data_IF_411137288100
#
_entry.id   IF_411137288100
#
_cell.length_a   1.000
_cell.length_b   1.000
_cell.length_c   1.000
_cell.angle_alpha   90.00
_cell.angle_beta   90.00
_cell.angle_gamma   90.00
#
_symmetry.space_group_name_H-M   'P 1'
#
loop_
_entity.id
_entity.type
_entity.pdbx_description
1 polymer ?
#
# COMPACT_ATOMS: atom_id res chain seq x y z
N UNK A 1 -10.76 28.77 -56.93
CA UNK A 1 -10.64 29.23 -58.00
C UNK A 1 -10.09 30.65 -57.55
N UNK A 2 -8.67 31.51 -57.75
CA UNK A 2 -7.75 32.22 -57.26
C UNK A 2 -8.99 33.64 -56.85
N UNK A 3 -7.83 34.69 -56.47
CA UNK A 3 -7.16 35.30 -56.31
C UNK A 3 -6.26 35.52 -55.27
N UNK A 4 -4.99 35.69 -55.41
CA UNK A 4 -3.66 36.64 -54.82
C UNK A 4 -3.91 37.75 -54.25
N UNK A 5 -3.42 38.35 -53.49
CA UNK A 5 -2.72 39.28 -52.94
C UNK A 5 -1.35 39.58 -52.16
N UNK A 6 -0.49 40.05 -52.64
CA UNK A 6 0.77 40.01 -52.58
C UNK A 6 0.61 41.46 -51.54
N UNK A 7 1.88 40.99 -50.54
CA UNK A 7 2.39 42.86 -49.94
C UNK A 7 3.98 42.17 -49.63
N UNK A 8 5.08 42.47 -50.10
CA UNK A 8 6.08 42.86 -49.75
C UNK A 8 6.71 42.90 -48.09
N UNK A 9 7.97 42.06 -48.28
CA UNK A 9 8.34 42.14 -47.34
C UNK A 9 10.03 43.22 -47.35
N UNK A 10 10.03 44.33 -46.68
CA UNK A 10 11.52 44.94 -46.30
C UNK A 10 11.92 44.91 -45.07
N UNK A 11 13.19 44.38 -45.06
CA UNK A 11 13.34 44.27 -44.10
C UNK A 11 14.22 45.05 -42.85
N UNK A 12 14.13 44.97 -41.54
CA UNK A 12 14.81 45.29 -40.41
C UNK A 12 15.83 44.32 -39.79
N UNK A 13 17.26 44.60 -40.05
CA UNK A 13 18.44 44.38 -39.52
C UNK A 13 18.29 44.46 -37.85
N UNK A 14 18.37 44.26 -37.17
CA UNK A 14 18.80 44.12 -35.67
C UNK A 14 19.92 43.15 -34.99
N UNK A 15 20.99 44.17 -34.66
CA UNK A 15 22.21 43.10 -34.47
C UNK A 15 21.60 42.65 -32.94
N UNK A 16 22.65 41.38 -32.62
CA UNK A 16 22.46 40.88 -31.27
C UNK A 16 23.64 40.92 -31.02
N UNK A 17 23.02 41.64 -29.35
CA UNK A 17 24.22 42.07 -28.35
C UNK A 17 23.66 40.73 -27.13
N UNK A 18 24.93 40.23 -26.70
CA UNK A 18 25.28 39.30 -26.18
C UNK A 18 25.37 39.88 -24.82
N UNK A 19 24.48 40.03 -23.93
CA UNK A 19 24.47 40.47 -22.53
C UNK A 19 24.70 39.20 -21.56
N UNK A 20 26.15 38.84 -21.05
CA UNK A 20 26.47 38.11 -20.17
C UNK A 20 25.91 38.26 -19.34
N UNK A 21 24.93 37.96 -17.93
CA UNK A 21 24.60 38.50 -16.46
C UNK A 21 25.69 37.12 -15.77
N UNK A 22 26.85 37.71 -15.24
CA UNK A 22 27.87 36.72 -14.53
C UNK A 22 27.32 37.16 -12.97
N UNK A 23 25.76 36.41 -12.34
CA UNK A 23 25.97 36.12 -11.01
C UNK A 23 26.68 35.41 -9.86
N UNK A 24 27.70 36.83 -9.57
CA UNK A 24 28.28 36.62 -8.39
C UNK A 24 27.21 35.87 -7.31
N UNK A 25 27.04 35.10 -7.05
CA UNK A 25 26.15 34.49 -5.57
C UNK A 25 27.22 34.58 -4.70
N UNK A 26 27.17 35.31 -4.24
CA UNK A 26 28.01 35.80 -2.10
C UNK A 26 27.63 35.27 -1.31
N UNK A 27 27.93 34.17 -0.63
CA UNK A 27 27.54 33.34 0.19
C UNK A 27 27.73 34.25 1.36
N UNK A 28 26.71 34.73 2.43
CA UNK A 28 26.55 35.07 3.60
C UNK A 28 26.44 33.81 4.43
N UNK A 29 27.65 33.64 5.37
CA UNK A 29 28.21 32.83 6.27
C UNK A 29 26.78 33.93 7.44
N UNK A 30 25.92 33.20 7.77
CA UNK A 30 25.08 33.56 9.06
C UNK A 30 25.50 32.20 9.89
N UNK A 31 26.04 31.91 11.00
CA UNK A 31 26.01 30.78 11.70
C UNK A 31 24.79 30.66 12.58
N UNK A 32 24.76 29.27 12.72
CA UNK A 32 23.90 28.50 13.00
C UNK A 32 23.63 26.99 13.13
N UNK A 33 24.83 26.34 13.63
CA UNK A 33 25.35 24.83 12.60
C UNK A 33 24.69 24.21 13.39
N UNK A 34 23.23 23.09 12.81
CA UNK A 34 23.70 21.57 12.89
C UNK A 34 23.81 21.54 11.23
N UNK A 35 24.71 20.54 11.16
CA UNK A 35 24.62 20.30 9.91
C UNK A 35 23.59 20.10 8.74
N UNK A 36 23.68 20.46 8.12
CA UNK A 36 22.30 20.30 7.08
C UNK A 36 22.78 18.69 6.61
N UNK A 37 21.36 17.89 6.84
CA UNK A 37 20.68 16.39 6.38
C UNK A 37 21.11 16.21 5.07
N UNK A 38 22.41 15.51 4.47
CA UNK A 38 22.15 15.45 3.07
C UNK A 38 21.68 13.89 2.84
N UNK A 39 21.95 13.66 1.38
CA UNK A 39 21.44 12.40 1.01
C UNK A 39 22.30 11.25 1.12
N UNK A 40 23.71 11.50 1.42
CA UNK A 40 24.19 10.28 2.04
C UNK A 40 23.83 10.09 3.66
N UNK A 41 23.20 11.04 4.59
CA UNK A 41 23.28 10.58 5.63
C UNK A 41 22.31 9.76 6.01
N UNK A 42 21.17 8.83 4.91
CA UNK A 42 20.50 8.21 5.09
C UNK A 42 20.68 6.80 3.97
N UNK A 43 21.84 6.63 3.89
CA UNK A 43 22.08 5.35 3.39
C UNK A 43 22.44 4.09 3.41
N UNK A 44 22.80 3.88 4.74
CA UNK A 44 22.67 3.07 5.31
C UNK A 44 21.08 2.10 5.74
N UNK A 45 20.90 3.59 6.06
CA UNK A 45 18.62 3.42 6.46
C UNK A 45 18.50 2.94 5.02
N UNK A 46 18.53 3.19 4.02
CA UNK A 46 18.05 3.06 2.33
C UNK A 46 17.95 1.71 2.16
N UNK A 47 19.38 1.46 2.37
CA UNK A 47 20.22 0.08 1.90
C UNK A 47 19.60 -0.89 2.45
N UNK A 48 19.50 -0.61 3.79
CA UNK A 48 18.59 -1.77 4.88
C UNK A 48 17.16 -1.61 4.25
N UNK A 49 16.23 -0.56 4.38
CA UNK A 49 15.07 -0.84 4.28
C UNK A 49 14.46 -1.61 2.87
N UNK A 50 15.68 -1.48 1.58
CA UNK A 50 15.11 -2.41 0.53
C UNK A 50 15.75 -3.42 0.47
N UNK A 51 16.96 -4.09 1.24
CA UNK A 51 17.49 -5.16 1.16
C UNK A 51 16.92 -6.05 2.22
N UNK A 52 16.65 -5.35 3.09
CA UNK A 52 15.48 -6.77 4.14
C UNK A 52 14.47 -6.62 4.40
N UNK A 53 13.72 -5.26 4.51
CA UNK A 53 12.17 -4.97 4.26
C UNK A 53 11.48 -5.14 3.03
N UNK A 54 12.05 -4.12 2.14
CA UNK A 54 10.96 -4.25 0.83
C UNK A 54 11.35 -5.74 -0.11
N UNK A 55 12.10 -5.53 -0.33
CA UNK A 55 12.52 -6.74 -1.67
C UNK A 55 12.30 -8.56 -0.74
N UNK A 56 12.11 -8.40 0.53
CA UNK A 56 12.07 -9.55 1.10
C UNK A 56 10.09 -9.86 1.39
N UNK A 57 9.86 -8.71 1.35
CA UNK A 57 8.34 -8.26 1.58
C UNK A 57 7.69 -9.04 -0.48
N UNK A 58 8.57 -8.35 -0.97
CA UNK A 58 7.81 -8.67 -2.06
C UNK A 58 7.90 -9.71 -2.67
N UNK A 59 9.00 -10.34 -2.23
CA UNK A 59 9.16 -12.20 -2.81
C UNK A 59 8.54 -13.10 -1.67
N UNK A 60 7.60 -12.66 -0.17
CA UNK A 60 7.16 -12.96 -0.12
C UNK A 60 6.36 -13.62 -0.21
N UNK A 61 5.24 -12.24 -1.03
CA UNK A 61 4.49 -12.28 -1.85
C UNK A 61 4.17 -12.80 -2.93
N UNK A 62 5.14 -13.30 -3.50
CA UNK A 62 5.28 -13.63 -5.39
C UNK A 62 5.28 -15.19 -4.84
N UNK A 63 5.88 -15.30 -4.07
CA UNK A 63 6.26 -16.76 -3.29
C UNK A 63 4.58 -17.19 -3.18
N UNK A 64 3.79 -16.95 -2.15
CA UNK A 64 2.07 -16.80 -1.76
C UNK A 64 1.26 -16.67 -2.88
N UNK A 65 1.66 -15.82 -4.19
CA UNK A 65 0.80 -15.82 -5.30
C UNK A 65 0.97 -17.13 -5.97
N UNK A 66 2.11 -17.76 -6.59
CA UNK A 66 2.71 -18.71 -6.80
C UNK A 66 2.16 -19.80 -6.39
N UNK A 67 1.84 -20.38 -4.98
CA UNK A 67 1.52 -21.13 -4.37
C UNK A 67 -0.65 -21.07 -4.52
N UNK A 68 -0.83 -20.05 -4.55
CA UNK A 68 -2.14 -19.73 -5.01
C UNK A 68 -2.46 -20.21 -6.30
N UNK A 69 -1.69 -19.36 -7.11
CA UNK A 69 -2.05 -19.81 -8.26
C UNK A 69 -1.69 -21.58 -9.21
N UNK A 70 -1.00 -21.84 -8.19
CA UNK A 70 -1.18 -23.59 -7.70
C UNK A 70 -2.12 -24.04 -7.39
N UNK A 71 -2.85 -23.90 -6.52
CA UNK A 71 -3.96 -24.24 -5.36
C UNK A 71 -5.10 -23.66 -6.40
N UNK A 72 -5.36 -22.86 -7.13
CA UNK A 72 -6.29 -22.74 -8.04
C UNK A 72 -6.43 -23.84 -9.29
N UNK A 73 -4.76 -24.07 -9.68
CA UNK A 73 -4.87 -25.16 -10.77
C UNK A 73 -5.54 -26.41 -10.86
N UNK A 74 -5.06 -26.83 -9.60
CA UNK A 74 -5.37 -28.01 -8.66
C UNK A 74 -6.55 -27.92 -9.12
N UNK A 75 -7.37 -27.12 -8.28
CA UNK A 75 -8.91 -26.94 -7.87
C UNK A 75 -9.77 -27.32 -9.27
N UNK A 76 -9.26 -26.50 -10.32
CA UNK A 76 -9.52 -26.86 -11.74
C UNK A 76 -9.22 -27.97 -12.60
N UNK A 77 -8.41 -28.65 -12.31
CA UNK A 77 -7.83 -29.83 -12.92
C UNK A 77 -9.00 -30.90 -12.03
N UNK A 78 -9.33 -30.53 -10.87
CA UNK A 78 -10.56 -31.43 -9.70
C UNK A 78 -11.07 -30.90 -8.78
N UNK A 79 -12.38 -29.93 -9.44
CA UNK A 79 -13.51 -29.11 -8.59
C UNK A 79 -13.67 -29.68 -7.60
N UNK A 80 -13.16 -30.33 -6.15
CA UNK A 80 -13.74 -31.33 -5.15
C UNK A 80 -13.05 -30.14 -3.52
N UNK A 81 -13.80 -30.64 -2.44
CA UNK A 81 -13.32 -30.19 -1.26
C UNK A 81 -12.37 -30.37 -0.74
N UNK A 82 -11.35 -31.45 -1.11
CA UNK A 82 -10.06 -31.58 -0.85
C UNK A 82 -9.18 -30.48 -1.45
N UNK A 83 -9.83 -30.18 -2.61
CA UNK A 83 -8.52 -29.11 -3.57
C UNK A 83 -9.16 -27.31 -2.85
N UNK A 84 -10.52 -27.52 -3.27
CA UNK A 84 -11.15 -26.48 -2.63
C UNK A 84 -10.47 -25.49 -0.91
N UNK A 85 -10.39 -26.91 0.31
CA UNK A 85 -9.71 -26.45 1.23
C UNK A 85 -8.15 -25.96 0.90
N UNK A 86 -7.22 -26.95 0.03
CA UNK A 86 -5.79 -26.12 -0.05
C UNK A 86 -6.18 -24.90 -0.67
N UNK A 87 -7.26 -24.22 -2.04
CA UNK A 87 -6.90 -23.18 -2.15
C UNK A 87 -7.61 -22.34 -1.18
N UNK A 88 -8.74 -22.23 -0.76
CA UNK A 88 -8.47 -21.46 0.53
C UNK A 88 -7.55 -21.03 1.48
N UNK A 89 -6.70 -21.59 1.43
CA UNK A 89 -5.30 -22.14 2.22
C UNK A 89 -4.46 -20.98 2.46
N UNK A 90 -4.11 -21.57 0.55
CA UNK A 90 -3.06 -20.59 -0.07
C UNK A 90 -3.66 -18.93 -0.17
N UNK A 91 -5.25 -19.20 -0.50
CA UNK A 91 -5.44 -17.96 -0.53
C UNK A 91 -5.48 -16.46 0.55
N UNK A 92 -5.89 -17.47 1.91
CA UNK A 92 -5.41 -16.99 3.55
C UNK A 92 -3.66 -16.67 3.25
N UNK A 93 -2.95 -17.05 3.24
CA UNK A 93 -1.47 -17.35 3.09
C UNK A 93 -1.15 -15.47 1.75
N UNK A 94 -1.70 -15.91 0.94
CA UNK A 94 -1.67 -14.90 -0.06
C UNK A 94 -2.31 -13.37 0.22
N UNK A 95 -3.50 -13.70 0.95
CA UNK A 95 -4.02 -11.94 1.19
C UNK A 95 -3.13 -11.66 2.57
N UNK A 96 -2.69 -12.79 3.64
CA UNK A 96 -2.01 -11.71 3.95
C UNK A 96 -0.47 -11.53 4.14
N UNK A 97 0.04 -12.15 3.01
CA UNK A 97 1.20 -11.31 2.01
C UNK A 97 0.73 -9.89 1.35
N UNK A 98 -0.29 -10.02 1.31
CA UNK A 98 -0.38 -8.98 0.61
C UNK A 98 -0.82 -7.74 1.43
N UNK A 99 -0.58 -8.07 2.34
CA UNK A 99 -0.87 -6.64 3.10
C UNK A 99 0.25 -6.23 3.68
N UNK A 100 1.30 -6.91 3.77
CA UNK A 100 2.62 -6.57 4.10
C UNK A 100 2.95 -5.47 2.74
N UNK A 101 3.32 -6.34 1.83
CA UNK A 101 3.33 -5.31 -0.04
C UNK A 101 2.51 -4.11 0.24
N UNK A 102 1.45 -4.08 0.42
CA UNK A 102 0.58 -2.87 -0.16
C UNK A 102 1.50 -1.81 0.59
N UNK A 103 1.70 -1.66 1.94
CA UNK A 103 2.15 -0.89 2.64
C UNK A 103 3.24 0.19 2.37
N UNK A 104 4.07 -0.99 1.30
CA UNK A 104 5.16 0.05 0.07
C UNK A 104 4.29 0.27 -0.81
N UNK A 105 3.46 1.34 -0.99
CA UNK A 105 2.76 1.62 -2.09
C UNK A 105 3.25 2.69 -2.72
N UNK A 106 4.65 2.90 -3.07
CA UNK A 106 5.63 4.07 -3.25
C UNK A 106 6.55 3.63 -4.80
N UNK A 107 6.90 4.28 -5.54
CA UNK A 107 8.02 4.48 -6.67
C UNK A 107 7.56 3.48 -7.35
N UNK A 108 7.54 2.17 -7.17
CA UNK A 108 7.00 1.00 -8.40
C UNK A 108 5.91 1.20 -9.07
N UNK A 109 5.66 1.20 -10.39
CA UNK A 109 4.21 1.55 -10.77
C UNK A 109 3.46 0.59 -11.17
N UNK A 110 4.18 -0.44 -10.59
CA UNK A 110 3.46 -2.05 -10.14
C UNK A 110 2.68 -1.35 -8.79
N UNK A 111 3.62 -0.88 -7.96
CA UNK A 111 2.48 -0.29 -6.35
C UNK A 111 1.05 0.40 -6.84
N UNK A 112 1.51 1.30 -7.86
CA UNK A 112 0.24 2.26 -7.94
C UNK A 112 -1.19 2.06 -8.36
N UNK A 113 -0.67 0.52 -9.06
CA UNK A 113 -1.98 -0.51 -9.33
C UNK A 113 -2.22 -1.41 -8.58
N UNK A 114 -1.80 -1.63 -7.31
CA UNK A 114 -1.65 -2.56 -6.41
C UNK A 114 -3.44 -2.71 -5.74
N UNK A 115 -3.01 -1.59 -4.37
CA UNK A 115 -4.81 -1.33 -4.43
C UNK A 115 -5.99 -1.24 -5.33
N UNK A 116 -6.03 -0.40 -5.90
CA UNK A 116 -7.30 -0.67 -7.21
C UNK A 116 -7.55 -1.77 -7.79
N UNK A 117 -6.65 -2.52 -8.12
CA UNK A 117 -6.85 -3.83 -9.02
C UNK A 117 -7.42 -4.98 -8.20
N UNK A 118 -6.42 -5.08 -6.69
CA UNK A 118 -6.39 -5.91 -6.32
C UNK A 118 -6.86 -6.15 -4.87
N UNK A 119 -7.57 -4.93 -4.13
CA UNK A 119 -8.23 -4.57 -2.94
C UNK A 119 -9.01 -3.90 -2.34
N UNK A 120 -10.36 -3.66 -3.72
CA UNK A 120 -11.25 -2.42 -3.39
C UNK A 120 -12.31 -3.72 -3.25
N UNK A 121 -13.08 -3.12 -1.57
CA UNK A 121 -14.14 -3.81 -1.18
C UNK A 121 -15.08 -2.56 -0.91
N UNK A 122 -16.63 -2.91 -1.22
CA UNK A 122 -16.75 -4.03 -1.30
C UNK A 122 -16.81 -4.83 -2.53
N UNK A 123 -17.59 -5.63 -2.97
CA UNK A 123 -17.26 -5.94 -4.31
C UNK A 123 -18.51 -6.00 -5.30
N UNK A 124 -18.51 -5.63 -6.53
CA UNK A 124 -19.65 -5.11 -7.28
C UNK A 124 -20.29 -6.82 -7.55
N UNK A 125 -21.35 -7.50 -7.33
CA UNK A 125 -21.64 -9.00 -7.64
C UNK A 125 -22.25 -8.46 -8.84
N UNK A 126 -22.80 -7.58 -9.38
CA UNK A 126 -23.75 -7.18 -10.52
C UNK A 126 -22.50 -7.19 -11.94
N UNK A 127 -21.89 -6.06 -11.66
CA UNK A 127 -20.58 -6.26 -12.56
C UNK A 127 -20.11 -7.95 -12.58
N UNK A 128 -19.92 -8.39 -11.72
CA UNK A 128 -18.63 -9.69 -11.50
C UNK A 128 -19.43 -10.60 -12.21
N UNK A 129 -20.62 -10.86 -11.93
CA UNK A 129 -21.79 -11.78 -12.80
C UNK A 129 -21.69 -11.46 -14.47
N UNK A 130 -22.23 -10.09 -14.41
CA UNK A 130 -21.80 -9.55 -15.42
C UNK A 130 -20.28 -10.19 -16.53
N UNK A 131 -19.54 -9.68 -16.02
CA UNK A 131 -17.96 -9.77 -16.49
C UNK A 131 -17.38 -11.63 -16.59
N UNK A 132 -18.33 -12.39 -15.73
CA UNK A 132 -18.19 -14.19 -15.87
C UNK A 132 -18.88 -14.48 -17.00
N UNK A 133 -20.63 -13.75 -17.12
CA UNK A 133 -21.58 -14.48 -18.14
C UNK A 133 -20.54 -14.07 -19.75
N UNK A 134 -20.17 -12.53 -19.77
CA UNK A 134 -19.23 -12.12 -21.23
C UNK A 134 -18.04 -12.68 -21.46
N UNK A 135 -17.50 -13.35 -20.34
CA UNK A 135 -15.98 -13.54 -20.00
C UNK A 135 -14.88 -12.53 -20.88
N UNK A 136 -15.81 -10.99 -20.84
CA UNK A 136 -14.88 -9.47 -21.24
C UNK A 136 -14.28 -9.20 -19.60
N UNK A 137 -13.50 -10.03 -19.15
CA UNK A 137 -12.45 -9.39 -17.90
C UNK A 137 -11.48 -8.67 -18.17
N UNK A 138 -10.89 -7.40 -17.96
CA UNK A 138 -10.02 -6.79 -18.00
C UNK A 138 -9.17 -6.31 -16.36
N UNK A 139 -8.45 -6.96 -15.93
CA UNK A 139 -8.18 -7.25 -14.23
C UNK A 139 -7.38 -5.42 -14.08
N UNK A 140 -7.14 -4.50 -15.43
CA UNK A 140 -6.24 -3.66 -15.59
C UNK A 140 -6.88 -2.16 -15.83
N UNK A 141 -8.07 -2.43 -15.91
CA UNK A 141 -8.92 -1.24 -15.77
C UNK A 141 -9.96 -0.41 -14.98
N UNK A 142 -9.88 0.83 -14.47
CA UNK A 142 -10.91 1.22 -13.54
C UNK A 142 -12.42 0.64 -13.82
N UNK A 143 -12.80 0.74 -14.51
CA UNK A 143 -13.82 0.56 -14.67
C UNK A 143 -14.53 -1.20 -14.03
N UNK A 144 -13.17 -1.99 -13.98
CA UNK A 144 -13.77 -3.17 -13.43
C UNK A 144 -12.96 -3.55 -11.77
N UNK A 145 -12.40 -2.50 -11.02
CA UNK A 145 -11.97 -2.51 -9.95
C UNK A 145 -12.52 -3.23 -8.91
N UNK A 146 -13.75 -2.61 -9.29
CA UNK A 146 -15.14 -3.90 -7.90
C UNK A 146 -14.94 -5.29 -8.00
N UNK A 147 -14.92 -5.96 -9.48
CA UNK A 147 -14.72 -7.06 -10.09
C UNK A 147 -13.38 -7.68 -10.01
N UNK A 148 -12.95 -7.37 -9.30
CA UNK A 148 -10.82 -7.67 -9.20
C UNK A 148 -10.51 -8.06 -7.79
N UNK A 149 -9.34 -8.98 -7.78
CA UNK A 149 -8.70 -8.75 -6.18
C UNK A 149 -9.06 -9.71 -5.43
N UNK A 150 -8.50 -9.80 -4.43
CA UNK A 150 -8.86 -10.86 -3.09
C UNK A 150 -10.26 -10.55 -2.86
N UNK A 151 -11.09 -9.50 -2.75
CA UNK A 151 -12.39 -9.30 -2.30
C UNK A 151 -13.58 -10.35 -3.60
N UNK A 152 -13.16 -10.31 -4.67
CA UNK A 152 -13.33 -11.16 -5.40
C UNK A 152 -13.25 -12.55 -5.37
N UNK A 153 -11.66 -13.19 -4.85
CA UNK A 153 -11.34 -14.15 -3.95
C UNK A 153 -12.22 -15.08 -3.07
N UNK A 154 -12.56 -13.98 -1.94
CA UNK A 154 -13.46 -13.92 -0.83
C UNK A 154 -14.89 -14.37 -1.18
N UNK A 155 -15.13 -13.54 -2.27
CA UNK A 155 -16.90 -13.89 -2.92
C UNK A 155 -16.87 -15.51 -3.30
N UNK A 156 -15.86 -15.83 -4.30
CA UNK A 156 -15.84 -17.07 -4.92
C UNK A 156 -15.96 -18.15 -4.14
N UNK A 157 -14.74 -17.83 -2.82
CA UNK A 157 -14.89 -19.18 -2.29
C UNK A 157 -15.91 -19.45 -0.86
N UNK A 158 -16.05 -18.40 -0.62
CA UNK A 158 -17.15 -18.17 0.70
C UNK A 158 -18.40 -17.58 0.65
N UNK A 159 -18.44 -17.43 -0.77
CA UNK A 159 -20.21 -16.53 -0.81
C UNK A 159 -21.00 -17.37 -1.21
N UNK A 160 -20.80 -18.52 -2.06
CA UNK A 160 -21.74 -19.55 -2.78
C UNK A 160 -22.09 -20.84 -1.23
N UNK A 161 -23.32 -21.19 -1.47
CA UNK A 161 -23.93 -21.75 -0.02
C UNK A 161 -22.68 -23.06 -0.39
N UNK A 162 -22.88 -23.61 -1.58
CA UNK A 162 -22.14 -24.76 -2.02
C UNK A 162 -21.33 -24.29 -2.83
N UNK A 163 -19.93 -24.21 -2.89
CA UNK A 163 -18.50 -23.86 -3.69
C UNK A 163 -18.31 -24.71 -4.52
N UNK A 164 -18.07 -25.97 -4.24
CA UNK A 164 -17.97 -26.80 -5.45
C UNK A 164 -18.97 -27.17 -6.62
N UNK A 165 -20.43 -27.17 -5.91
CA UNK A 165 -21.31 -27.41 -7.09
C UNK A 165 -21.42 -25.85 -7.83
N UNK A 166 -20.79 -24.61 -7.08
CA UNK A 166 -21.10 -23.36 -7.72
C UNK A 166 -20.00 -23.43 -8.83
N UNK A 167 -19.10 -23.47 -8.91
CA UNK A 167 -17.91 -23.95 -9.82
C UNK A 167 -18.35 -25.09 -11.13
N UNK A 168 -18.93 -26.09 -10.44
CA UNK A 168 -19.05 -27.37 -11.29
C UNK A 168 -20.49 -27.20 -12.64
N UNK A 169 -20.85 -26.18 -11.78
CA UNK A 169 -22.36 -25.57 -12.95
C UNK A 169 -21.96 -24.76 -14.26
N UNK A 170 -20.80 -24.07 -13.90
CA UNK A 170 -20.70 -23.24 -14.92
C UNK A 170 -18.98 -22.46 -15.04
N UNK A 171 -18.56 -23.25 -16.08
CA UNK A 171 -16.98 -23.24 -16.65
C UNK A 171 -16.46 -21.88 -16.34
N UNK A 172 -17.68 -21.02 -16.77
CA UNK A 172 -16.80 -19.91 -17.12
C UNK A 172 -16.41 -19.23 -15.37
N UNK A 173 -17.08 -19.54 -14.07
CA UNK A 173 -16.55 -18.81 -13.25
C UNK A 173 -15.17 -19.41 -12.97
N UNK A 174 -15.01 -21.01 -13.38
CA UNK A 174 -13.54 -21.15 -13.16
C UNK A 174 -12.62 -21.03 -14.04
N UNK A 175 -12.88 -20.24 -15.19
CA UNK A 175 -11.95 -19.83 -15.91
C UNK A 175 -11.46 -18.27 -15.12
N UNK A 176 -12.35 -17.57 -15.15
CA UNK A 176 -12.81 -16.01 -14.38
C UNK A 176 -11.70 -16.56 -12.73
N UNK A 177 -12.01 -17.28 -12.55
CA UNK A 177 -10.89 -17.58 -11.15
C UNK A 177 -9.53 -17.73 -11.46
N UNK A 178 -9.43 -18.67 -12.43
CA UNK A 178 -8.09 -18.93 -12.87
C UNK A 178 -6.97 -17.53 -13.36
N UNK A 179 -8.26 -17.03 -14.25
CA UNK A 179 -7.35 -15.49 -15.11
C UNK A 179 -7.42 -14.36 -13.82
N UNK A 180 -8.20 -14.48 -13.04
CA UNK A 180 -8.26 -13.93 -11.39
C UNK A 180 -6.47 -13.55 -10.87
N UNK A 181 -6.21 -14.90 -10.75
CA UNK A 181 -5.36 -15.46 -9.69
C UNK A 181 -3.94 -15.23 -10.77
N UNK A 182 -3.82 -15.62 -11.98
CA UNK A 182 -2.73 -15.18 -12.63
C UNK A 182 -2.52 -13.74 -12.30
N UNK A 183 -3.72 -12.49 -13.11
CA UNK A 183 -3.11 -11.17 -13.18
C UNK A 183 -2.65 -11.03 -11.70
N UNK A 184 -3.16 -11.58 -10.28
CA UNK A 184 -2.66 -11.14 -8.97
C UNK A 184 -0.95 -11.93 -9.24
N UNK A 185 -1.04 -12.74 -9.48
CA UNK A 185 0.87 -13.22 -9.50
C UNK A 185 1.40 -12.88 -10.74
N UNK A 186 1.04 -12.21 -12.09
CA UNK A 186 2.01 -11.37 -12.67
C UNK A 186 2.52 -9.96 -11.76
N UNK A 187 1.32 -9.25 -11.43
CA UNK A 187 1.75 -8.63 -10.39
C UNK A 187 2.33 -8.95 -9.61
N UNK A 188 2.40 -9.50 -8.64
CA UNK A 188 3.93 -10.13 -7.98
C UNK A 188 5.03 -10.10 -8.34
N UNK A 189 5.52 -10.58 -9.47
CA UNK A 189 6.49 -10.79 -10.32
C UNK A 189 6.72 -9.56 -10.94
N UNK A 190 5.85 -8.51 -11.29
CA UNK A 190 6.43 -7.12 -12.14
C UNK A 190 6.77 -6.42 -10.46
N UNK A 191 6.21 -6.82 -8.90
CA UNK A 191 6.85 -5.97 -7.91
C UNK A 191 8.41 -6.18 -8.02
N UNK A 192 8.79 -7.53 -7.77
CA UNK A 192 10.14 -8.27 -7.35
C UNK A 192 10.78 -7.67 -9.03
N UNK A 193 10.71 -7.71 -10.09
CA UNK A 193 11.53 -7.34 -11.13
C UNK A 193 11.74 -6.16 -10.92
N UNK A 194 10.25 -4.91 -10.37
CA UNK A 194 10.71 -3.50 -10.72
C UNK A 194 11.80 -3.30 -9.43
N UNK A 195 11.70 -3.90 -7.84
CA UNK A 195 12.39 -3.52 -6.47
C UNK A 195 13.77 -3.99 -6.87
N UNK A 196 13.94 -5.10 -7.63
CA UNK A 196 15.20 -5.90 -7.70
C UNK A 196 16.08 -5.43 -9.06
N UNK A 197 15.51 -4.54 -10.01
CA UNK A 197 15.25 -3.40 -11.07
C UNK A 197 17.06 -2.33 -10.75
N UNK A 198 16.62 -1.46 -11.29
CA UNK A 198 17.38 -0.27 -11.39
C UNK A 198 16.51 0.59 -10.02
N UNK A 199 15.54 0.54 -9.88
CA UNK A 199 14.89 0.73 -8.51
C UNK A 199 15.18 0.83 -7.42
N UNK A 200 15.81 -0.16 -7.11
CA UNK A 200 16.48 -0.41 -5.96
C UNK A 200 17.54 0.59 -5.89
N UNK A 201 18.83 1.20 -6.73
CA UNK A 201 20.14 1.83 -7.03
C UNK A 201 19.26 3.58 -6.75
N UNK A 202 18.60 3.26 -7.56
CA UNK A 202 17.87 5.04 -7.63
C UNK A 202 17.12 5.44 -5.73
N UNK A 203 16.52 4.37 -5.50
CA UNK A 203 16.16 4.65 -3.84
C UNK A 203 17.25 4.88 -2.97
N UNK A 204 18.39 4.02 -3.17
CA UNK A 204 19.16 4.39 -2.13
C UNK A 204 19.81 5.62 -2.64
N UNK A 205 20.02 5.71 -3.90
CA UNK A 205 20.79 7.24 -4.52
C UNK A 205 20.13 8.24 -3.94
N UNK A 206 18.77 8.52 -3.89
CA UNK A 206 17.84 9.40 -3.75
C UNK A 206 17.70 9.89 -2.35
N UNK A 207 18.29 9.89 -1.44
CA UNK A 207 18.15 10.01 0.02
C UNK A 207 17.94 11.58 0.34
N UNK A 208 17.95 11.82 1.53
CA UNK A 208 17.18 13.25 2.32
C UNK A 208 16.15 13.33 2.17
N UNK A 209 15.42 14.33 3.16
CA UNK A 209 14.02 14.75 3.13
C UNK A 209 13.73 15.45 2.94
N UNK A 210 13.88 16.18 1.70
CA UNK A 210 13.00 17.14 0.64
C UNK A 210 11.47 16.19 -0.16
N UNK A 211 11.13 17.38 -0.33
CA UNK A 211 9.99 16.23 -1.44
C UNK A 211 10.72 15.46 -3.11
N UNK A 212 10.17 14.87 -2.46
CA UNK A 212 10.52 13.69 -3.53
C UNK A 212 11.82 12.70 -3.45
N UNK A 213 12.13 13.21 -2.45
CA UNK A 213 13.75 11.87 -1.76
C UNK A 213 12.93 10.76 -1.45
N UNK A 214 13.88 9.87 -1.47
CA UNK A 214 13.64 8.51 -0.98
C UNK A 214 12.54 8.45 1.26
N UNK A 215 13.72 8.94 1.67
CA UNK A 215 12.96 9.40 2.63
C UNK A 215 11.49 10.01 2.78
N UNK A 216 11.87 11.03 2.48
CA UNK A 216 10.31 12.18 2.35
C UNK A 216 8.96 11.14 1.43
N UNK A 217 9.53 10.13 0.20
CA UNK A 217 8.17 9.92 -0.30
C UNK A 217 7.60 8.84 0.19
N UNK A 218 9.03 7.89 1.66
CA UNK A 218 8.69 6.44 1.60
C UNK A 218 7.82 6.59 3.13
N UNK A 219 8.02 7.61 3.84
CA UNK A 219 7.06 8.02 5.01
C UNK A 219 5.84 8.99 4.90
N UNK A 220 5.72 9.78 3.67
CA UNK A 220 4.65 10.28 3.32
C UNK A 220 3.60 8.95 2.61
N UNK A 221 3.99 8.40 1.55
CA UNK A 221 3.18 7.79 0.96
C UNK A 221 3.18 6.57 1.61
N UNK A 222 3.94 5.83 2.84
CA UNK A 222 3.42 4.77 4.07
C UNK A 222 1.84 5.74 4.89
N UNK A 223 2.46 6.52 5.22
CA UNK A 223 1.37 7.30 5.84
C UNK A 223 0.19 7.61 5.29
N UNK A 224 -0.10 8.23 4.04
CA UNK A 224 -1.02 8.63 3.19
C UNK A 224 -1.57 6.78 3.10
N UNK A 225 -1.25 5.97 2.73
CA UNK A 225 -1.69 4.01 2.89
C UNK A 225 -2.08 4.00 4.31
N UNK A 226 -1.21 4.43 5.60
CA UNK A 226 -1.94 4.28 6.86
C UNK A 226 -2.94 4.70 7.15
N UNK A 227 -3.47 5.75 6.68
CA UNK A 227 -4.71 6.85 6.93
C UNK A 227 -5.56 6.39 5.71
N UNK A 228 -5.69 5.80 4.56
CA UNK A 228 -6.96 5.83 4.09
C UNK A 228 -7.30 4.34 3.95
N UNK A 229 -6.03 3.24 4.24
CA UNK A 229 -6.61 2.11 3.65
C UNK A 229 -6.39 1.21 5.26
N UNK A 230 -5.64 1.65 5.96
CA UNK A 230 -5.76 0.60 7.40
C UNK A 230 -6.92 1.52 8.24
N UNK A 231 -6.50 2.62 8.87
CA UNK A 231 -7.39 3.42 9.55
C UNK A 231 -8.84 4.08 9.08
N UNK A 232 -9.11 4.25 8.11
CA UNK A 232 -10.12 4.66 7.56
C UNK A 232 -10.73 3.16 6.58
N UNK A 233 -9.97 2.43 5.77
CA UNK A 233 -10.82 1.54 5.16
C UNK A 233 -11.39 0.30 6.27
N UNK A 234 -10.23 -0.09 6.43
CA UNK A 234 -10.45 -1.21 7.41
C UNK A 234 -11.30 -1.23 8.48
N UNK A 235 -11.18 0.22 9.14
CA UNK A 235 -11.57 -0.32 10.57
C UNK A 235 -12.57 1.26 10.64
N UNK A 236 -12.31 2.20 10.07
CA UNK A 236 -13.48 3.33 10.07
C UNK A 236 -14.52 3.63 9.39
N UNK A 237 -14.45 2.88 8.12
CA UNK A 237 -16.26 2.92 7.11
C UNK A 237 -16.94 1.88 8.30
N UNK A 238 -15.99 1.01 8.51
CA UNK A 238 -17.17 0.06 9.43
C UNK A 238 -18.50 0.45 10.56
N UNK A 239 -17.52 0.69 11.21
CA UNK A 239 -17.79 1.79 12.51
C UNK A 239 -18.33 2.91 12.20
N UNK A 240 -18.22 3.66 10.73
CA UNK A 240 -18.92 5.17 10.19
C UNK A 240 -17.91 6.46 10.62
N UNK A 241 -16.64 6.12 9.97
CA UNK A 241 -15.38 7.10 10.52
C UNK A 241 -14.70 7.03 9.31
N UNK A 242 -14.17 8.32 9.04
CA UNK A 242 -13.50 8.45 8.23
C UNK A 242 -12.46 9.17 8.18
N UNK A 243 -12.19 10.49 8.34
CA UNK A 243 -11.10 11.19 9.16
C UNK A 243 -11.30 11.32 10.46
N UNK A 244 -10.49 11.68 11.26
CA UNK A 244 -10.14 12.08 12.91
C UNK A 244 -11.63 13.55 12.93
N UNK A 245 -11.32 14.01 11.94
CA UNK A 245 -12.24 15.96 12.25
C UNK A 245 -13.57 15.64 11.31
N UNK A 246 -14.11 14.30 10.94
CA UNK A 246 -14.89 14.53 9.35
C UNK A 246 -16.19 14.05 10.33
N UNK A 247 -17.53 14.50 9.78
CA UNK A 247 -18.66 13.98 10.02
C UNK A 247 -18.96 12.30 10.32
N UNK A 248 -19.62 11.96 10.95
CA UNK A 248 -19.64 9.99 10.97
C UNK A 248 -20.70 10.45 9.91
N UNK A 249 -20.11 8.99 9.44
CA UNK A 249 -21.71 8.43 8.80
C UNK A 249 -22.27 7.50 9.34
N UNK A 250 -23.39 6.59 8.74
CA UNK A 250 -24.04 5.75 9.36
C UNK A 250 -23.01 4.42 9.44
N UNK A 251 -22.75 3.64 10.43
CA UNK A 251 -22.06 2.49 10.35
C UNK A 251 -22.34 1.40 9.99
N UNK A 252 -21.64 0.95 8.93
CA UNK A 252 -21.87 -1.07 8.26
C UNK A 252 -21.35 -1.80 8.42
N UNK A 253 -21.17 -2.65 9.21
CA UNK A 253 -20.38 -3.63 9.73
C UNK A 253 -20.29 -4.71 8.54
N UNK A 254 -20.90 -4.36 7.30
CA UNK A 254 -20.82 -5.90 6.33
C UNK A 254 -19.80 -4.56 5.23
N UNK A 255 -19.23 -4.04 5.58
CA UNK A 255 -17.83 -3.31 4.33
C UNK A 255 -16.73 -3.68 5.29
N UNK A 256 -16.49 -4.34 5.72
CA UNK A 256 -15.22 -5.33 6.51
C UNK A 256 -14.18 -6.05 5.12
N UNK A 257 -13.35 -5.65 5.33
CA UNK A 257 -12.02 -6.88 4.69
C UNK A 257 -12.55 -8.30 4.61
N UNK A 258 -12.42 -9.05 3.77
CA UNK A 258 -12.71 -10.83 4.24
C UNK A 258 -14.28 -10.50 4.58
N UNK A 259 -15.17 -9.54 4.30
CA UNK A 259 -16.63 -10.32 4.72
C UNK A 259 -17.38 -11.36 4.22
N UNK A 260 -16.99 -12.03 3.18
CA UNK A 260 -17.64 -13.55 2.65
C UNK A 260 -16.94 -14.71 3.72
N UNK A 261 -15.95 -14.53 4.02
CA UNK A 261 -15.14 -15.66 4.83
C UNK A 261 -16.06 -15.34 6.24
N UNK A 262 -15.98 -13.90 6.59
CA UNK A 262 -16.24 -13.76 7.93
C UNK A 262 -17.54 -14.52 8.32
N UNK A 263 -18.42 -13.93 7.10
CA UNK A 263 -19.47 -14.71 7.06
C UNK A 263 -20.14 -15.97 7.01
N UNK A 264 -19.02 -16.92 6.61
CA UNK A 264 -19.16 -18.35 6.45
C UNK A 264 -18.56 -19.01 7.81
N UNK A 265 -17.66 -17.98 8.37
CA UNK A 265 -17.16 -18.43 9.04
C UNK A 265 -17.71 -17.98 10.65
N UNK A 266 -18.53 -16.99 10.79
CA UNK A 266 -19.17 -16.62 11.24
C UNK A 266 -18.27 -15.97 13.06
N UNK A 267 -17.26 -15.63 12.25
CA UNK A 267 -16.07 -14.69 13.41
C UNK A 267 -15.73 -13.87 12.15
N UNK A 268 -15.12 -12.99 12.81
CA UNK A 268 -13.57 -11.58 11.70
C UNK A 268 -12.26 -11.90 11.99
N UNK A 269 -12.02 -13.16 12.87
CA UNK A 269 -10.86 -13.47 12.90
C UNK A 269 -9.59 -14.03 11.64
N UNK A 270 -10.26 -13.70 10.70
CA UNK A 270 -8.92 -13.79 9.46
C UNK A 270 -9.29 -12.31 9.08
N UNK A 271 -10.28 -11.27 9.27
CA UNK A 271 -10.48 -9.98 9.12
C UNK A 271 -9.52 -9.07 9.81
N UNK A 272 -9.30 -9.81 11.34
CA UNK A 272 -8.58 -8.87 12.32
C UNK A 272 -7.08 -9.05 12.24
N UNK A 273 -7.06 -10.82 11.21
CA UNK A 273 -5.79 -10.98 10.83
C UNK A 273 -4.83 -10.17 9.81
N UNK A 274 -5.84 -9.72 8.66
CA UNK A 274 -5.57 -9.18 7.72
C UNK A 274 -5.37 -7.45 8.30
N UNK A 275 -5.71 -6.70 9.40
CA UNK A 275 -5.55 -5.83 10.11
C UNK A 275 -4.25 -5.86 10.54
N UNK A 276 -4.03 -7.06 11.36
CA UNK A 276 -2.77 -7.15 12.26
C UNK A 276 -1.59 -7.14 11.17
N UNK A 277 -1.31 -8.20 10.06
CA UNK A 277 -0.56 -7.93 8.86
C UNK A 277 -0.10 -6.69 8.71
N UNK A 278 -1.43 -5.43 8.27
CA UNK A 278 -0.98 -4.59 7.94
C UNK A 278 0.14 -3.33 8.88
N UNK A 279 -0.43 -3.77 9.61
CA UNK A 279 0.52 -3.09 10.84
C UNK A 279 1.89 -3.52 11.58
N UNK A 280 1.84 -4.64 11.45
CA UNK A 280 3.17 -5.75 11.54
C UNK A 280 4.07 -5.03 10.63
N UNK A 281 3.75 -4.96 9.57
CA UNK A 281 4.53 -4.59 8.21
C UNK A 281 5.17 -2.95 8.66
N UNK A 282 3.96 -1.93 8.95
CA UNK A 282 4.64 -0.51 9.50
C UNK A 282 5.37 -0.63 10.45
N UNK A 283 5.12 -1.70 11.23
CA UNK A 283 6.76 -1.40 12.82
C UNK A 283 7.78 -2.48 11.54
N UNK A 284 7.67 -3.44 10.75
CA UNK A 284 8.85 -4.00 10.52
C UNK A 284 9.60 -2.23 9.60
N UNK A 285 8.63 -1.87 9.15
CA UNK A 285 9.44 -0.43 8.21
C UNK A 285 9.53 0.39 9.39
N UNK A 286 9.54 0.33 10.62
CA UNK A 286 10.37 1.44 11.22
C UNK A 286 11.43 0.82 11.91
N UNK A 287 11.63 -0.35 12.32
CA UNK A 287 12.45 -0.74 12.99
C UNK A 287 13.54 -1.43 11.91
N UNK A 288 13.36 -1.15 10.33
CA UNK A 288 14.01 -1.72 9.50
C UNK A 288 14.31 -3.31 9.79
N UNK A 289 13.67 -4.06 10.67
CA UNK A 289 13.86 -5.49 10.67
C UNK A 289 12.87 -6.27 9.27
N UNK A 290 13.44 -7.52 9.48
CA UNK A 290 12.29 -8.52 8.95
C UNK A 290 11.88 -9.46 9.27
N UNK A 291 11.08 -10.38 8.99
CA UNK A 291 10.68 -11.54 9.44
C UNK A 291 11.46 -12.52 9.75
N UNK A 292 12.94 -12.25 9.19
CA UNK A 292 14.31 -13.09 10.18
C UNK A 292 14.74 -12.34 10.69
N UNK A 293 14.76 -11.76 11.49
CA UNK A 293 15.20 -11.43 12.57
C UNK A 293 16.41 -10.48 12.19
N UNK A 294 17.22 -9.92 11.04
CA UNK A 294 17.81 -9.13 10.50
C UNK A 294 17.56 -7.53 10.89
N UNK A 295 18.13 -7.49 12.17
CA UNK A 295 17.95 -6.15 13.02
C UNK A 295 19.21 -5.41 12.45
N UNK A 296 18.65 -4.12 11.61
CA UNK A 296 19.76 -3.54 10.61
C UNK A 296 19.12 -1.68 10.94
N UNK A 297 19.80 -0.93 10.57
CA UNK A 297 19.13 0.24 10.29
C UNK A 297 18.13 0.69 9.96
N UNK A 298 17.10 0.79 10.92
CA UNK A 298 15.65 1.40 11.08
C UNK A 298 15.09 2.86 11.32
N UNK A 299 13.95 3.63 11.37
CA UNK A 299 13.89 4.86 11.91
C UNK A 299 14.49 4.96 13.30
N UNK A 300 13.62 3.85 14.22
CA UNK A 300 14.35 3.89 14.96
C UNK A 300 15.79 4.52 15.69
N UNK A 301 16.69 3.08 14.66
CA UNK A 301 18.14 3.74 14.97
C UNK A 301 18.18 5.29 14.35
N UNK A 302 17.29 5.35 13.65
CA UNK A 302 17.91 7.30 13.10
C UNK A 302 17.23 7.66 14.21
N UNK A 303 15.83 8.02 14.57
CA UNK A 303 15.73 8.59 15.88
C UNK A 303 16.90 8.76 16.85
N UNK A 304 17.14 7.15 17.52
CA UNK A 304 18.33 7.64 18.62
C UNK A 304 19.77 7.88 18.27
N UNK A 305 20.51 8.33 16.46
CA UNK A 305 21.65 9.12 16.11
C UNK A 305 21.22 10.24 16.55
N UNK A 306 19.30 11.40 16.23
CA UNK A 306 19.14 12.42 16.92
C UNK A 306 19.04 12.56 18.22
N UNK A 307 19.29 11.87 19.38
CA UNK A 307 18.78 11.83 20.30
C UNK A 307 17.46 11.93 20.93
N UNK A 308 16.80 11.21 20.01
CA UNK A 308 15.07 11.38 20.36
C UNK A 308 14.60 10.11 20.81
N UNK A 309 15.28 9.36 21.61
CA UNK A 309 14.83 8.03 21.96
C UNK A 309 13.07 7.66 23.00
N UNK A 310 12.79 9.38 23.06
CA UNK A 310 11.30 9.27 23.74
C UNK A 310 10.30 9.03 22.53
N UNK A 311 10.80 9.63 21.43
CA UNK A 311 10.12 9.50 20.55
C UNK A 311 10.17 7.89 20.30
N UNK A 312 10.95 6.86 19.68
CA UNK A 312 10.96 5.79 19.56
C UNK A 312 10.34 5.20 20.56
N UNK A 313 10.42 5.48 21.95
CA UNK A 313 9.81 4.46 23.03
C UNK A 313 8.10 4.82 22.55
N UNK A 314 7.54 6.00 22.49
CA UNK A 314 6.13 6.65 22.12
C UNK A 314 6.06 5.55 21.09
N UNK A 315 6.28 5.30 20.27
CA UNK A 315 6.18 5.28 18.73
C UNK A 315 5.97 3.65 18.97
N UNK A 316 7.15 2.82 19.74
CA UNK A 316 7.02 1.20 19.89
C UNK A 316 5.95 1.17 21.16
N UNK A 317 5.48 1.80 22.21
CA UNK A 317 4.24 1.88 22.78
C UNK A 317 3.22 1.86 22.14
N UNK A 318 3.08 2.72 21.13
CA UNK A 318 1.80 2.82 19.95
C UNK A 318 1.06 1.80 19.71
N UNK A 319 2.27 0.74 19.09
CA UNK A 319 2.49 -0.35 17.90
C UNK A 319 1.94 -1.45 19.26
N UNK A 320 2.09 -1.53 20.33
CA UNK A 320 2.01 -2.51 21.39
C UNK A 320 0.49 -2.34 21.82
N UNK A 321 -0.14 -1.06 22.12
CA UNK A 321 -1.09 -0.69 22.45
C UNK A 321 -1.99 -1.16 21.56
N UNK A 322 -1.75 -0.75 19.58
CA UNK A 322 -2.73 -1.05 18.90
C UNK A 322 -2.92 -2.74 19.00
N UNK A 323 -1.67 -3.36 18.92
CA UNK A 323 -1.78 -4.60 19.05
C UNK A 323 -2.89 -5.33 20.34
N UNK A 324 -2.30 -4.86 21.69
CA UNK A 324 -3.59 -5.15 22.47
C UNK A 324 -5.17 -5.02 22.01
N UNK A 325 -5.35 -4.18 21.43
CA UNK A 325 -6.65 -3.40 20.76
C UNK A 325 -7.16 -4.75 20.12
N UNK A 326 -6.00 -5.10 19.42
CA UNK A 326 -6.65 -6.41 18.15
C UNK A 326 -6.77 -7.70 18.42
N UNK A 327 -6.23 -7.68 19.64
CA UNK A 327 -6.35 -9.04 20.53
C UNK A 327 -7.44 -9.16 21.51
N UNK A 328 -7.99 -8.15 21.82
CA UNK A 328 -8.70 -7.49 23.11
C UNK A 328 -10.14 -7.90 22.56
N UNK A 329 -10.48 -8.08 21.17
CA UNK A 329 -11.39 -8.17 20.27
C UNK A 329 -11.55 -9.01 19.46
N UNK A 330 -13.20 -9.49 18.60
CA UNK A 330 -13.77 -10.36 18.28
C UNK A 330 -14.23 -9.90 17.08
N UNK A 331 -14.43 -8.74 16.88
CA UNK A 331 -15.08 -7.68 15.40
C UNK A 331 -14.24 -6.28 15.16
N UNK A 332 -14.19 -5.86 14.44
CA UNK A 332 -13.85 -4.72 13.74
C UNK A 332 -14.68 -3.41 14.11
N UNK A 333 -15.75 -4.18 13.81
CA UNK A 333 -16.92 -3.30 14.45
C UNK A 333 -17.36 -3.26 15.99
N UNK A 334 -17.69 -1.92 16.07
CA UNK A 334 -17.85 -1.65 17.65
C UNK A 334 -17.65 -0.45 17.93
N UNK A 335 -16.54 -0.07 19.19
CA UNK A 335 -16.51 1.16 19.66
C UNK A 335 -15.28 1.79 18.48
N UNK A 336 -15.21 2.89 19.09
CA UNK A 336 -14.16 3.94 18.28
C UNK A 336 -12.40 3.43 18.79
N UNK A 337 -12.54 2.33 19.68
CA UNK A 337 -11.26 2.36 20.49
C UNK A 337 -10.09 2.17 19.57
N UNK A 338 -9.90 0.79 18.45
CA UNK A 338 -9.19 0.70 18.07
C UNK A 338 -8.85 2.01 16.57
N UNK A 339 -9.59 2.78 16.09
CA UNK A 339 -9.50 3.77 15.27
C UNK A 339 -8.73 4.54 16.03
N UNK A 340 -8.99 4.95 17.17
CA UNK A 340 -8.06 5.89 17.50
C UNK A 340 -6.88 5.69 18.06
N UNK A 341 -6.42 3.90 18.37
CA UNK A 341 -5.11 3.99 18.64
C UNK A 341 -4.19 3.76 17.59
N UNK A 342 -5.37 3.53 16.10
CA UNK A 342 -4.34 3.35 14.80
C UNK A 342 -4.46 5.10 14.18
N UNK A 343 -4.91 5.95 14.81
CA UNK A 343 -4.99 7.49 14.47
C UNK A 343 -3.63 7.98 15.45
N UNK A 344 -3.56 7.46 16.72
CA UNK A 344 -2.60 7.94 17.52
C UNK A 344 -1.43 8.00 16.98
N UNK A 345 -1.30 6.81 16.39
CA UNK A 345 0.26 6.12 15.52
C UNK A 345 0.67 7.31 14.54
N UNK A 346 -0.33 7.80 13.54
CA UNK A 346 -0.67 8.72 12.59
C UNK A 346 -0.15 9.98 13.36
N UNK A 347 -0.81 10.24 14.54
CA UNK A 347 -0.03 11.77 14.68
C UNK A 347 1.72 11.95 15.72
N UNK A 348 1.57 10.39 16.27
CA UNK A 348 3.30 10.32 16.35
C UNK A 348 4.02 10.37 15.35
N UNK A 349 3.58 9.95 14.27
CA UNK A 349 4.80 9.40 12.89
C UNK A 349 4.45 11.47 12.51
N UNK A 350 3.66 11.80 11.92
CA UNK A 350 3.53 13.12 11.64
C UNK A 350 4.35 14.44 12.36
N UNK A 351 3.81 14.61 13.60
CA UNK A 351 4.27 15.59 15.11
C UNK A 351 5.51 14.90 15.54
N UNK A 352 6.48 13.69 15.60
CA UNK A 352 7.88 13.54 16.18
C UNK A 352 8.35 13.14 15.08
N UNK A 353 8.05 12.07 14.60
CA UNK A 353 9.20 11.19 13.20
C UNK A 353 9.47 12.37 12.54
N UNK A 354 8.31 12.64 11.36
CA UNK A 354 8.48 13.75 10.41
C UNK A 354 8.93 14.99 10.88
N UNK A 355 8.70 15.54 12.33
CA UNK A 355 9.55 16.92 12.57
C UNK A 355 10.86 16.66 12.92
N UNK A 356 11.06 15.23 13.53
CA UNK A 356 12.69 15.39 13.75
C UNK A 356 13.53 14.80 12.77
N UNK A 357 13.11 14.55 12.02
CA UNK A 357 13.85 13.89 10.20
C UNK A 357 13.87 15.12 9.59
N UNK A 358 12.69 16.15 9.96
CA UNK A 358 12.71 17.32 9.09
C UNK A 358 12.52 17.06 7.77
N UNK A 359 11.41 15.87 7.94
CA UNK A 359 10.28 15.49 6.56
C UNK A 359 9.08 16.35 6.72
N UNK A 360 8.87 17.26 5.35
CA UNK A 360 7.78 17.94 5.41
C UNK A 360 6.46 16.97 4.97
N UNK A 361 5.47 17.27 5.58
CA UNK A 361 4.05 16.85 5.00
C UNK A 361 3.48 17.11 3.61
N UNK A 362 3.82 16.25 2.59
CA UNK A 362 2.84 16.35 1.47
C UNK A 362 1.69 16.99 1.46
N UNK A 363 0.89 16.48 2.54
CA UNK A 363 -0.75 16.76 2.48
C UNK A 363 -0.98 18.39 2.67
N UNK A 364 -0.01 19.07 3.37
CA UNK A 364 0.14 20.31 3.58
C UNK A 364 -0.88 21.12 4.30
N UNK A 365 -1.95 19.86 4.77
CA UNK A 365 -2.63 20.14 5.71
C UNK A 365 -1.72 20.76 7.02
N UNK A 366 -1.34 21.82 8.04
CA UNK A 366 -1.11 21.32 9.19
C UNK A 366 -2.93 20.96 10.00
N UNK A 367 -2.94 20.01 10.61
CA UNK A 367 -3.51 19.28 10.92
C UNK A 367 -3.26 19.50 12.62
N UNK A 368 -2.55 20.01 12.73
CA UNK A 368 -2.96 21.23 14.39
C UNK A 368 -2.97 20.72 15.47
N UNK A 369 -1.96 21.07 16.20
CA UNK A 369 -2.41 21.13 17.58
C UNK A 369 -3.46 21.36 17.87
#
# INVERSE_FOLDING_TARGET
>A
MQSRMKRNWKGLKLGVVAVVATLLISSCDTGGGGDEVTETDFTSLLSNQVEEVIIPTMREYQAQTGALLDAVNGFASSTDEANLTTLRTAYASAYLAYQAVAVHNYYATANSGLVPNTNLYPVDLDLLASLIESESYNFSTSAQERANGYPVLDYLLYGPEDVVTYFITDAKRLAYLQALVTSIDDRADMLVEQWTGSLQTNFVNNGGTALGSSVSTQLNETMVYYEVHIRENKVGIPIGRLGPNDTPIEADPTLIEGYYQALAEGNEDFTLALLRASIEEMEDLYLGENSAGTDAQGYDDVLASFEQTAVDEDVKAQFAAIYSLIDGRSSISGDDTLYQGIQALVTLYKSDLFSTLNVQDADGANDGD
#
